data_IF_314814401440
#
_entry.id   IF_314814401440
#
_cell.length_a   1.000
_cell.length_b   1.000
_cell.length_c   1.000
_cell.angle_alpha   90.00
_cell.angle_beta   90.00
_cell.angle_gamma   90.00
#
_symmetry.space_group_name_H-M   'P 1'
#
loop_
_entity.id
_entity.type
_entity.pdbx_description
1 polymer ?
#
# COMPACT_ATOMS: atom_id res chain seq x y z
N UNK A 1 6.44 4.44 17.94
CA UNK A 1 5.74 4.12 18.76
C UNK A 1 5.66 5.22 19.84
N UNK A 2 4.47 5.61 20.81
CA UNK A 2 4.13 6.45 21.55
C UNK A 2 3.99 5.79 23.03
N UNK A 3 4.88 6.74 24.01
CA UNK A 3 4.63 6.45 25.30
C UNK A 3 4.70 7.51 26.55
N UNK A 4 3.52 7.03 26.92
CA UNK A 4 3.04 8.59 28.39
C UNK A 4 3.84 7.94 29.24
N UNK A 5 3.95 9.07 30.06
CA UNK A 5 4.64 8.68 31.99
C UNK A 5 3.60 9.46 32.59
N UNK A 6 3.36 8.40 34.13
CA UNK A 6 2.55 8.43 34.31
C UNK A 6 3.13 9.20 35.45
N UNK A 7 2.29 9.65 36.60
CA UNK A 7 2.82 11.14 37.76
C UNK A 7 3.81 10.19 38.71
N UNK A 8 3.62 8.59 38.64
CA UNK A 8 4.58 8.36 39.45
C UNK A 8 5.72 7.47 38.69
N UNK A 9 6.04 8.23 37.44
CA UNK A 9 7.23 7.96 36.72
C UNK A 9 6.88 7.00 35.92
N UNK A 10 5.89 6.55 35.38
CA UNK A 10 6.09 4.78 35.10
C UNK A 10 5.73 5.25 33.87
N UNK A 11 6.18 4.57 33.08
CA UNK A 11 5.77 4.52 31.54
C UNK A 11 4.79 3.78 30.83
N UNK A 12 3.83 4.27 30.27
CA UNK A 12 2.59 3.50 29.76
C UNK A 12 2.32 3.62 27.93
N UNK A 13 2.27 2.39 27.26
CA UNK A 13 1.74 2.83 25.77
C UNK A 13 1.16 3.83 25.77
N UNK A 14 0.93 4.64 24.80
CA UNK A 14 -0.80 5.37 24.46
C UNK A 14 -1.62 5.19 23.56
N UNK A 15 -1.13 3.24 22.99
CA UNK A 15 -1.93 2.35 21.84
C UNK A 15 -2.78 1.65 23.64
N UNK A 16 -1.88 1.69 24.31
CA UNK A 16 -2.93 1.06 25.42
C UNK A 16 -4.08 1.46 26.20
N UNK A 17 -4.19 2.86 26.25
CA UNK A 17 -4.88 3.66 27.22
C UNK A 17 -5.71 4.68 25.91
N UNK A 18 -5.28 4.66 24.95
CA UNK A 18 -6.13 5.20 23.96
C UNK A 18 -6.97 4.43 23.22
N UNK A 19 -8.12 3.95 23.20
CA UNK A 19 -8.85 3.17 22.26
C UNK A 19 -8.85 3.73 20.50
N UNK A 20 -9.13 4.98 20.40
CA UNK A 20 -8.80 5.53 18.99
C UNK A 20 -7.55 5.57 18.90
N UNK A 21 -6.14 5.35 19.35
CA UNK A 21 -4.80 5.47 18.76
C UNK A 21 -4.93 4.47 18.79
N UNK A 22 -5.05 2.83 19.44
CA UNK A 22 -5.11 1.45 19.46
C UNK A 22 -6.35 1.14 17.63
N UNK A 23 -6.82 1.99 17.81
CA UNK A 23 -8.30 1.57 16.42
C UNK A 23 -6.51 2.27 14.98
N UNK A 24 -6.30 2.73 15.37
CA UNK A 24 -5.69 3.74 13.95
C UNK A 24 -3.92 2.65 13.99
N UNK A 25 -3.27 3.12 15.26
CA UNK A 25 -2.19 1.84 14.95
C UNK A 25 -2.12 0.74 14.97
N UNK A 26 -3.28 -0.51 14.62
CA UNK A 26 -3.43 -1.64 14.15
C UNK A 26 -3.53 -1.84 12.37
N UNK A 27 -3.01 -0.33 11.89
CA UNK A 27 -3.06 -0.62 10.32
C UNK A 27 -1.68 0.14 10.24
N UNK A 28 -0.94 -0.46 9.83
CA UNK A 28 0.00 -0.89 9.71
C UNK A 28 0.34 -0.47 7.92
N UNK A 29 -0.25 0.77 7.52
CA UNK A 29 -0.51 1.49 6.44
C UNK A 29 0.81 1.53 5.64
N UNK A 30 1.11 0.77 4.63
CA UNK A 30 2.40 0.38 3.90
C UNK A 30 1.73 0.83 2.31
N UNK A 31 2.23 1.80 1.73
CA UNK A 31 1.44 1.95 0.22
C UNK A 31 2.47 1.24 -0.62
N UNK A 32 2.54 -0.09 -0.77
CA UNK A 32 3.32 -0.43 -1.32
C UNK A 32 2.97 -0.30 -2.66
N UNK A 33 3.53 0.54 -3.91
CA UNK A 33 3.45 1.12 -5.27
C UNK A 33 4.61 -0.09 -6.12
N UNK A 34 3.89 -0.89 -7.13
CA UNK A 34 4.79 -1.26 -8.13
C UNK A 34 4.50 -0.07 -9.17
N UNK A 35 5.59 0.12 -9.67
CA UNK A 35 6.43 0.93 -10.89
C UNK A 35 6.41 0.82 -11.88
N UNK A 36 5.73 0.87 -13.16
CA UNK A 36 5.94 0.54 -14.47
C UNK A 36 5.67 1.61 -15.66
N UNK A 37 6.27 1.97 -16.79
CA UNK A 37 6.20 1.97 -17.83
C UNK A 37 4.47 2.78 -18.15
N UNK A 38 4.57 4.05 -18.36
CA UNK A 38 2.58 4.14 -18.77
C UNK A 38 2.22 3.34 -20.14
N UNK A 39 3.17 3.24 -20.42
CA UNK A 39 3.33 2.84 -22.20
C UNK A 39 2.58 1.36 -22.25
N UNK A 40 2.86 0.35 -21.47
CA UNK A 40 2.12 -1.09 -20.91
C UNK A 40 0.11 -0.99 -20.59
N UNK A 41 -0.10 0.69 -20.19
CA UNK A 41 -1.01 0.51 -20.01
C UNK A 41 -1.96 1.07 -21.40
N UNK A 42 -1.07 1.85 -21.86
CA UNK A 42 -1.70 2.68 -23.00
C UNK A 42 -0.53 2.18 -24.03
N UNK A 43 -0.26 1.47 -24.95
CA UNK A 43 0.43 1.17 -26.24
C UNK A 43 0.40 1.87 -27.21
N UNK A 44 1.13 2.63 -27.93
CA UNK A 44 0.84 3.28 -29.00
C UNK A 44 0.18 2.70 -30.12
N UNK A 45 -0.65 3.39 -31.13
CA UNK A 45 -1.23 3.01 -32.06
C UNK A 45 -0.56 1.71 -33.07
N UNK A 46 0.62 1.61 -33.09
CA UNK A 46 1.62 1.17 -33.81
C UNK A 46 2.54 -0.36 -32.68
N UNK A 47 2.61 -0.80 -31.82
CA UNK A 47 3.23 -1.32 -31.00
C UNK A 47 2.13 -2.65 -31.24
N UNK A 48 2.80 -3.35 -32.26
CA UNK A 48 1.94 -5.24 -32.35
C UNK A 48 2.42 -5.91 -32.09
N UNK A 49 3.91 -6.15 -31.86
CA UNK A 49 5.18 -6.77 -31.72
C UNK A 49 5.20 -7.33 -30.22
N UNK A 50 4.50 -6.69 -29.23
CA UNK A 50 4.44 -7.48 -27.46
C UNK A 50 3.10 -7.19 -26.91
N UNK A 51 2.24 -7.34 -28.26
CA UNK A 51 0.80 -7.26 -27.51
C UNK A 51 0.39 -8.38 -26.99
N UNK A 52 0.76 -9.56 -27.00
CA UNK A 52 0.24 -10.19 -25.96
C UNK A 52 0.89 -10.23 -24.52
N UNK A 53 2.11 -10.08 -24.94
CA UNK A 53 2.67 -9.52 -23.07
C UNK A 53 2.37 -8.27 -22.45
N UNK A 54 1.63 -7.10 -23.39
CA UNK A 54 0.98 -6.15 -22.56
C UNK A 54 -0.16 -6.74 -22.27
N UNK A 55 -1.09 -7.64 -22.81
CA UNK A 55 -2.28 -7.78 -22.06
C UNK A 55 -2.32 -8.97 -20.81
N UNK A 56 -0.96 -9.90 -21.20
CA UNK A 56 -0.83 -10.87 -19.80
C UNK A 56 -0.63 -9.71 -18.60
N UNK A 57 0.43 -8.75 -19.25
CA UNK A 57 0.78 -8.19 -17.52
C UNK A 57 -0.43 -7.07 -17.57
N UNK A 58 -1.69 -6.53 -17.88
CA UNK A 58 -2.89 -6.00 -17.82
C UNK A 58 -3.46 -7.41 -17.26
N UNK A 59 -3.81 -8.14 -17.06
CA UNK A 59 -4.75 -9.10 -16.54
C UNK A 59 -4.20 -9.30 -14.95
N UNK A 60 -2.78 -8.74 -14.49
CA UNK A 60 -2.73 -8.66 -13.22
C UNK A 60 -2.87 -7.47 -12.58
N UNK A 61 -3.54 -6.62 -13.35
CA UNK A 61 -3.77 -5.19 -12.48
C UNK A 61 -5.32 -5.11 -13.02
N UNK A 62 -6.45 -4.35 -11.21
CA UNK A 62 -7.16 -4.68 -11.28
C UNK A 62 -7.59 -3.60 -10.40
N UNK A 63 -8.42 -2.34 -10.72
CA UNK A 63 -8.60 -1.48 -9.97
C UNK A 63 -7.50 -0.49 -9.06
N UNK A 64 -6.43 -0.29 -10.15
CA UNK A 64 -5.04 0.01 -9.64
C UNK A 64 -4.22 -0.73 -8.56
N UNK A 65 -4.60 -1.98 -8.43
CA UNK A 65 -3.95 -2.98 -7.16
C UNK A 65 -3.56 -4.04 -8.47
N UNK A 66 -2.18 -4.92 -7.96
CA UNK A 66 -1.49 -5.84 -8.60
C UNK A 66 -2.53 -7.31 -7.73
N UNK A 67 -3.03 -8.15 -8.65
CA UNK A 67 -3.86 -9.61 -8.49
C UNK A 67 -2.69 -10.61 -9.00
N UNK A 68 -3.18 -11.61 -8.24
CA UNK A 68 -2.09 -13.20 -8.54
C UNK A 68 -2.84 -13.98 -9.17
#
# INVERSE_FOLDING_TARGET
QIHLMQEDGTLVSLSSVSPLVRAISDKQTGDNRFFFPREILKPDENVDLFQPEYDEFNRHIRNDKLIK
#
